data_IF_477049272221
#
_entry.id   IF_477049272221
#
_cell.length_a   1.000
_cell.length_b   1.000
_cell.length_c   1.000
_cell.angle_alpha   90.00
_cell.angle_beta   90.00
_cell.angle_gamma   90.00
#
_symmetry.space_group_name_H-M   'P 1'
#
loop_
_entity.id
_entity.type
_entity.pdbx_description
1 polymer ?
#
# COMPACT_ATOMS: atom_id res chain seq x y z
N UNK A 1 -21.93 23.94 25.64
CA UNK A 1 -20.70 23.54 24.56
C UNK A 1 -20.81 25.12 23.49
N UNK A 2 -19.57 25.14 23.30
CA UNK A 2 -19.93 26.28 21.98
C UNK A 2 -19.84 24.92 20.80
N UNK A 3 -19.93 25.93 19.69
CA UNK A 3 -20.27 24.90 18.34
C UNK A 3 -18.53 24.26 17.87
N UNK A 4 -17.94 24.91 18.08
CA UNK A 4 -16.33 24.76 17.85
C UNK A 4 -16.08 23.65 18.61
N UNK A 5 -16.21 23.69 20.16
CA UNK A 5 -16.00 22.52 21.17
C UNK A 5 -16.62 21.01 20.53
N UNK A 6 -17.60 21.63 20.26
CA UNK A 6 -18.91 20.36 19.63
C UNK A 6 -18.24 19.83 18.43
N UNK A 7 -18.27 20.66 17.11
CA UNK A 7 -17.39 19.91 16.16
C UNK A 7 -16.02 19.18 16.35
N UNK A 8 -14.84 19.98 17.20
CA UNK A 8 -13.75 19.56 17.71
C UNK A 8 -13.98 18.16 18.43
N UNK A 9 -14.67 18.30 19.14
CA UNK A 9 -15.06 16.83 19.62
C UNK A 9 -15.73 15.41 18.47
N UNK A 10 -16.29 15.97 18.09
CA UNK A 10 -17.42 15.35 16.77
C UNK A 10 -15.92 14.53 15.48
N UNK A 11 -14.63 15.29 15.72
CA UNK A 11 -13.72 15.25 14.72
C UNK A 11 -13.25 14.18 15.40
N UNK A 12 -12.71 14.90 17.00
CA UNK A 12 -11.78 13.55 17.93
C UNK A 12 -12.63 11.96 17.91
N UNK A 13 -14.23 11.97 17.99
CA UNK A 13 -14.63 11.07 18.28
C UNK A 13 -14.81 9.97 16.73
N UNK A 14 -14.83 10.66 15.79
CA UNK A 14 -14.70 10.08 14.35
C UNK A 14 -13.60 9.32 14.41
N UNK A 15 -11.98 10.25 14.76
CA UNK A 15 -10.63 9.73 14.48
C UNK A 15 -10.44 8.37 15.36
N UNK A 16 -11.00 8.37 16.87
CA UNK A 16 -10.84 7.66 17.47
C UNK A 16 -11.68 6.16 17.56
N UNK A 17 -12.72 6.36 17.11
CA UNK A 17 -13.24 5.20 16.18
C UNK A 17 -12.91 4.78 14.83
N UNK A 18 -12.58 5.32 14.10
CA UNK A 18 -11.91 4.88 12.42
C UNK A 18 -10.50 4.34 13.63
N UNK A 19 -9.96 4.89 14.61
CA UNK A 19 -8.22 4.07 14.96
C UNK A 19 -8.86 2.47 15.68
N UNK A 20 -9.77 3.10 16.95
CA UNK A 20 -10.44 1.17 16.91
C UNK A 20 -10.71 0.36 15.69
N UNK A 21 -11.65 1.24 14.51
CA UNK A 21 -12.04 0.02 13.94
C UNK A 21 -10.77 -0.73 12.98
N UNK A 22 -9.46 0.25 12.80
CA UNK A 22 -8.02 -0.18 12.19
C UNK A 22 -7.58 -1.41 13.11
N UNK A 23 -7.90 -1.66 14.40
CA UNK A 23 -7.57 -2.86 15.05
C UNK A 23 -8.43 -4.01 14.87
N UNK A 24 -9.58 -4.13 14.66
CA UNK A 24 -10.01 -5.08 14.35
C UNK A 24 -10.28 -5.96 12.33
N UNK A 25 -10.26 -4.46 12.10
CA UNK A 25 -9.93 -4.67 10.70
C UNK A 25 -8.83 -3.84 10.07
N UNK A 26 -7.61 -4.09 9.61
CA UNK A 26 -6.44 -3.39 9.19
C UNK A 26 -6.77 -2.50 7.98
N UNK A 27 -5.47 -1.81 7.88
CA UNK A 27 -5.80 -1.24 6.42
C UNK A 27 -4.77 -1.96 5.52
N UNK A 28 -5.53 -2.01 4.42
CA UNK A 28 -4.72 -2.71 3.36
C UNK A 28 -4.10 -1.41 2.30
N UNK A 29 -2.55 -1.35 2.39
CA UNK A 29 -2.35 -0.03 1.33
C UNK A 29 -1.51 -1.31 0.20
N UNK A 30 -1.89 -0.69 -0.81
CA UNK A 30 -1.55 -1.33 -2.33
C UNK A 30 -0.58 -0.54 -3.24
N UNK A 31 1.00 -0.73 -3.60
CA UNK A 31 0.83 0.26 -4.62
C UNK A 31 0.90 -0.81 -6.19
N UNK A 32 0.71 -0.08 -6.99
CA UNK A 32 0.13 -0.50 -8.35
C UNK A 32 0.80 0.34 -9.58
N UNK A 33 1.65 -0.71 -10.24
CA UNK A 33 2.04 -0.38 -11.05
C UNK A 33 0.94 0.02 -12.47
N UNK A 34 0.83 1.42 -12.46
CA UNK A 34 -0.22 1.37 -13.51
C UNK A 34 -0.17 1.29 -14.86
N UNK A 35 1.30 1.16 -15.00
CA UNK A 35 2.26 0.89 -16.43
C UNK A 35 2.05 -0.44 -17.23
N UNK A 36 1.99 -1.75 -16.38
CA UNK A 36 1.57 -2.79 -16.56
C UNK A 36 0.22 -3.23 -16.01
N UNK A 37 -0.23 -2.98 -16.13
CA UNK A 37 -2.18 -3.58 -16.47
C UNK A 37 -2.74 -3.28 -15.17
N UNK A 38 -2.09 -2.42 -14.20
CA UNK A 38 -2.20 -1.64 -12.90
C UNK A 38 -2.21 -3.07 -11.80
N UNK A 39 -0.57 -3.91 -12.06
CA UNK A 39 -0.75 -5.00 -11.37
C UNK A 39 -0.27 -4.52 -9.85
N UNK A 40 -0.36 -5.50 -8.70
CA UNK A 40 -0.11 -4.79 -7.49
C UNK A 40 1.59 -5.26 -6.94
N UNK A 41 2.43 -4.53 -7.27
CA UNK A 41 3.88 -5.08 -6.86
C UNK A 41 3.99 -4.72 -5.80
N UNK A 42 3.46 -3.95 -4.55
CA UNK A 42 3.39 -4.15 -3.38
C UNK A 42 2.60 -3.81 -2.25
N UNK A 43 2.41 -4.38 -1.35
CA UNK A 43 1.28 -4.30 0.06
C UNK A 43 1.85 -4.61 1.15
N UNK A 44 0.77 -3.60 2.17
CA UNK A 44 1.40 -3.32 3.54
C UNK A 44 -0.19 -3.58 3.94
N UNK A 45 -0.08 -4.73 5.38
CA UNK A 45 -1.35 -4.32 6.43
C UNK A 45 -0.72 -2.88 7.71
N UNK A 46 -1.65 -1.93 7.35
CA UNK A 46 -1.61 -1.31 8.19
C UNK A 46 -2.51 -1.44 9.49
N UNK A 47 -1.76 -1.21 10.66
CA UNK A 47 -2.35 -1.67 11.87
C UNK A 47 -2.31 -1.07 13.14
N UNK A 48 -2.64 -0.94 14.38
CA UNK A 48 -2.52 0.05 15.56
C UNK A 48 -1.06 -0.78 15.94
N UNK A 49 -0.25 -1.85 15.45
CA UNK A 49 1.28 -2.40 15.71
C UNK A 49 2.11 -1.92 14.40
N UNK A 50 1.24 -1.15 13.53
CA UNK A 50 2.39 -0.52 12.64
C UNK A 50 1.67 -1.27 11.33
N UNK A 51 2.84 -1.43 10.69
CA UNK A 51 3.16 -1.57 9.02
C UNK A 51 3.62 -3.09 9.10
N UNK A 52 2.89 -3.96 8.26
CA UNK A 52 3.33 -5.18 8.36
C UNK A 52 3.43 -5.12 6.48
N UNK A 53 4.66 -6.19 6.00
CA UNK A 53 4.45 -6.38 4.28
C UNK A 53 3.45 -7.41 4.30
N UNK A 54 3.26 -7.20 3.15
CA UNK A 54 2.62 -8.16 2.57
C UNK A 54 2.96 -8.53 0.92
N UNK A 55 2.98 -9.86 0.45
CA UNK A 55 3.94 -10.14 -0.85
C UNK A 55 2.61 -10.90 -1.77
N UNK A 56 2.14 -9.72 -2.34
CA UNK A 56 1.18 -9.94 -3.68
C UNK A 56 1.56 -11.13 -4.55
N UNK A 57 2.56 -11.70 -4.68
CA UNK A 57 2.67 -12.85 -5.89
C UNK A 57 2.55 -14.30 -4.91
N UNK A 58 3.06 -14.36 -3.69
CA UNK A 58 2.48 -15.11 -2.94
C UNK A 58 0.87 -15.15 -2.09
N UNK A 59 0.08 -14.30 -2.31
CA UNK A 59 -0.73 -13.95 -1.78
C UNK A 59 -1.64 -14.26 -2.47
N UNK A 60 -2.50 -15.30 -2.35
CA UNK A 60 -3.98 -15.78 -3.36
C UNK A 60 -5.01 -16.45 -2.29
N UNK A 61 -6.10 -16.28 -3.27
CA UNK A 61 -7.05 -16.73 -3.00
C UNK A 61 -7.03 -18.92 -3.15
N UNK A 62 -8.14 -19.43 -3.02
CA UNK A 62 -8.72 -20.56 -3.15
C UNK A 62 -8.68 -21.24 -4.47
N UNK A 63 -8.87 -20.20 -5.35
CA UNK A 63 -8.47 -20.91 -7.20
C UNK A 63 -7.23 -20.37 -7.38
N UNK A 64 -6.29 -20.08 -6.41
CA UNK A 64 -4.30 -19.85 -6.69
C UNK A 64 -4.13 -18.48 -8.05
N UNK A 65 -5.53 -17.37 -7.53
CA UNK A 65 -5.17 -16.30 -8.05
C UNK A 65 -4.68 -15.42 -7.21
N UNK A 66 -3.65 -14.11 -7.53
CA UNK A 66 -2.69 -13.73 -6.95
C UNK A 66 -3.29 -12.71 -6.71
N UNK A 67 -2.64 -11.89 -5.36
CA UNK A 67 -2.81 -10.31 -5.03
C UNK A 67 -2.71 -9.39 -5.94
N UNK A 68 -1.13 -9.78 -7.11
CA UNK A 68 -0.38 -9.14 -7.95
C UNK A 68 -1.42 -8.94 -9.21
N UNK A 69 -2.13 -9.96 -9.84
CA UNK A 69 -2.97 -10.04 -11.00
C UNK A 69 -4.57 -9.54 -10.89
N UNK A 70 -4.62 -8.85 -9.57
CA UNK A 70 -6.05 -8.88 -9.12
C UNK A 70 -6.89 -8.06 -10.17
N UNK A 71 -6.51 -6.92 -10.82
CA UNK A 71 -7.04 -5.80 -11.91
C UNK A 71 -7.21 -6.70 -13.39
N UNK A 72 -6.15 -8.01 -13.58
CA UNK A 72 -6.27 -8.71 -14.76
C UNK A 72 -7.62 -10.04 -14.17
N UNK A 73 -7.47 -10.84 -13.08
CA UNK A 73 -8.22 -11.62 -12.53
C UNK A 73 -9.87 -11.27 -12.21
N UNK A 74 -9.95 -10.07 -11.83
CA UNK A 74 -11.01 -9.67 -11.36
C UNK A 74 -11.60 -7.66 -11.36
N UNK A 75 -11.18 -7.74 -12.98
CA UNK A 75 -11.59 -6.13 -13.41
C UNK A 75 -12.45 -5.32 -13.23
N UNK A 76 -13.38 -5.95 -12.80
CA UNK A 76 -15.08 -5.50 -12.43
C UNK A 76 -15.05 -4.87 -10.68
N UNK A 77 -14.56 -5.89 -10.35
CA UNK A 77 -14.00 -5.34 -8.81
C UNK A 77 -13.09 -5.98 -7.77
N UNK A 78 -11.82 -5.31 -8.35
CA UNK A 78 -10.32 -5.69 -8.41
C UNK A 78 -9.94 -5.77 -6.96
N UNK A 79 -10.31 -4.64 -6.12
CA UNK A 79 -10.58 -4.17 -4.41
C UNK A 79 -11.36 -5.15 -3.80
N UNK A 80 -12.69 -5.53 -4.10
CA UNK A 80 -13.29 -6.47 -3.60
C UNK A 80 -12.58 -7.90 -3.54
N UNK A 81 -12.10 -8.50 -4.62
CA UNK A 81 -11.26 -9.75 -4.72
C UNK A 81 -10.36 -9.09 -3.63
N UNK A 82 -9.23 -8.54 -4.03
CA UNK A 82 -7.79 -8.21 -2.73
C UNK A 82 -8.57 -8.18 -1.22
N UNK A 83 -9.60 -7.74 -1.10
CA UNK A 83 -9.59 -8.03 0.39
C UNK A 83 -10.25 -9.78 0.62
N UNK A 84 -10.92 -10.40 0.05
CA UNK A 84 -11.05 -11.58 -0.04
C UNK A 84 -9.93 -12.18 -0.61
N UNK A 85 -8.79 -12.10 -1.12
CA UNK A 85 -7.29 -12.86 -1.00
C UNK A 85 -6.84 -12.46 0.43
N UNK A 86 -7.17 -11.51 0.69
CA UNK A 86 -6.32 -11.06 1.86
C UNK A 86 -6.85 -11.57 2.64
N UNK A 87 -8.02 -11.56 3.24
CA UNK A 87 -8.63 -12.59 4.26
C UNK A 87 -8.73 -13.80 4.41
N UNK A 88 -8.53 -14.35 2.99
CA UNK A 88 -7.88 -16.21 3.15
C UNK A 88 -6.55 -15.99 3.20
N UNK A 89 -5.44 -15.35 2.65
CA UNK A 89 -3.93 -15.66 2.82
C UNK A 89 -3.26 -15.01 4.12
N UNK A 90 -4.25 -14.33 4.97
CA UNK A 90 -3.37 -13.85 6.03
C UNK A 90 -4.30 -13.81 7.59
N UNK A 91 -5.85 -13.85 6.89
CA UNK A 91 -6.74 -14.30 8.27
C UNK A 91 -7.44 -12.73 8.75
N UNK A 92 -7.17 -11.78 8.10
CA UNK A 92 -7.51 -10.68 8.63
C UNK A 92 -8.57 -9.79 7.43
N UNK A 93 -10.12 -9.39 7.56
CA UNK A 93 -10.44 -8.27 6.63
C UNK A 93 -10.32 -6.89 6.54
N UNK A 94 -9.81 -6.46 5.21
CA UNK A 94 -9.19 -4.70 5.79
C UNK A 94 -10.83 -4.47 5.52
N UNK A 95 -11.24 -2.86 5.64
CA UNK A 95 -11.65 -2.28 5.65
C UNK A 95 -12.08 -1.22 4.54
N UNK A 96 -10.77 -1.21 4.24
CA UNK A 96 -10.31 0.08 3.70
C UNK A 96 -8.87 -0.19 2.73
N UNK A 97 -8.96 -0.01 1.48
CA UNK A 97 -7.78 -0.17 0.93
C UNK A 97 -7.13 1.52 0.48
N UNK A 98 -6.05 1.71 0.78
CA UNK A 98 -5.06 2.74 0.41
C UNK A 98 -4.20 2.35 -1.05
N UNK A 99 -5.31 2.47 -2.35
CA UNK A 99 -4.56 2.59 -3.24
C UNK A 99 -3.42 3.61 -3.74
N UNK A 100 -1.71 3.43 -4.23
CA UNK A 100 -0.82 4.35 -4.72
C UNK A 100 -0.04 4.11 -5.92
N UNK A 101 -0.45 4.86 -6.71
CA UNK A 101 -0.03 4.43 -8.25
C UNK A 101 1.67 5.15 -8.48
N UNK A 102 2.24 4.76 -9.45
CA UNK A 102 3.52 5.49 -10.23
C UNK A 102 3.67 6.69 -9.75
N UNK A 103 2.96 7.40 -10.21
CA UNK A 103 2.58 9.13 -10.17
C UNK A 103 2.52 9.09 -8.89
N UNK A 104 1.97 9.32 -7.76
CA UNK A 104 2.11 9.43 -6.56
C UNK A 104 3.08 8.88 -6.22
N UNK A 105 3.82 7.25 -6.16
CA UNK A 105 5.21 7.15 -5.50
C UNK A 105 6.22 7.95 -6.48
N UNK A 106 6.18 8.25 -7.29
CA UNK A 106 7.70 8.96 -8.02
C UNK A 106 7.48 10.36 -6.89
N UNK A 107 5.83 11.20 -6.96
CA UNK A 107 5.96 12.54 -6.52
C UNK A 107 6.69 12.54 -4.99
N UNK A 108 6.22 11.54 -4.26
CA UNK A 108 6.43 11.71 -2.77
C UNK A 108 7.61 11.03 -2.67
N UNK A 109 8.02 10.64 -3.21
CA UNK A 109 9.55 9.67 -3.14
C UNK A 109 10.42 9.62 -3.92
N UNK A 110 9.84 10.67 -4.80
CA UNK A 110 11.13 10.90 -5.87
C UNK A 110 11.00 10.04 -6.76
N UNK A 111 12.01 10.37 -8.40
CA UNK A 111 11.57 10.14 -9.14
C UNK A 111 12.60 8.51 -9.67
N UNK A 112 12.34 7.37 -10.10
CA UNK A 112 13.23 5.98 -9.70
C UNK A 112 12.65 5.31 -8.46
N UNK A 113 12.15 5.67 -7.75
CA UNK A 113 11.98 5.03 -6.04
C UNK A 113 12.05 3.45 -6.40
N UNK A 114 10.81 2.73 -7.74
CA UNK A 114 10.54 1.78 -7.81
C UNK A 114 11.88 1.18 -8.55
N UNK A 115 12.58 2.07 -9.24
CA UNK A 115 14.03 0.95 -9.31
C UNK A 115 14.66 1.00 -8.59
N UNK A 116 14.61 2.04 -7.55
CA UNK A 116 15.80 1.74 -6.45
C UNK A 116 15.18 0.66 -5.47
N UNK A 117 14.28 0.80 -5.36
CA UNK A 117 13.81 -0.44 -4.35
C UNK A 117 13.95 -1.71 -5.06
N UNK A 118 13.63 -2.17 -6.48
CA UNK A 118 14.22 -2.98 -7.22
C UNK A 118 15.47 -3.12 -6.91
N UNK A 119 16.18 -2.16 -7.45
CA UNK A 119 17.53 -2.71 -7.11
C UNK A 119 18.66 -2.67 -5.91
N UNK A 120 17.36 -2.78 -4.78
CA UNK A 120 17.77 -3.02 -3.39
C UNK A 120 17.43 -4.85 -2.71
N UNK A 121 16.19 -4.81 -3.48
CA UNK A 121 15.37 -5.93 -3.33
C UNK A 121 16.63 -7.29 -4.04
N UNK A 122 17.51 -8.18 -3.79
CA UNK A 122 17.76 -9.06 -4.23
C UNK A 122 17.47 -10.66 -4.07
N UNK A 123 16.34 -10.77 -3.14
CA UNK A 123 16.05 -11.91 -2.25
C UNK A 123 15.67 -12.97 -3.47
N UNK A 124 15.21 -12.47 -4.85
CA UNK A 124 15.29 -13.52 -5.83
C UNK A 124 15.76 -13.42 -7.45
N UNK A 125 17.21 -12.53 -6.87
CA UNK A 125 18.20 -12.26 -8.29
C UNK A 125 17.24 -11.06 -9.50
N UNK A 126 16.51 -10.29 -9.37
CA UNK A 126 17.00 -9.18 -9.79
C UNK A 126 18.08 -8.13 -9.79
N UNK A 127 19.39 -8.34 -10.60
CA UNK A 127 20.23 -7.15 -10.28
C UNK A 127 19.42 -6.32 -11.03
N UNK A 128 19.43 -5.31 -10.86
CA UNK A 128 18.80 -3.75 -11.81
C UNK A 128 19.91 -2.96 -11.25
N UNK A 129 20.96 -2.91 -10.55
CA UNK A 129 22.26 -2.08 -10.60
C UNK A 129 23.26 -2.64 -10.18
N UNK A 130 24.68 -2.83 -10.86
CA UNK A 130 26.16 -2.85 -11.27
C UNK A 130 26.46 -2.58 -9.33
N UNK A 131 26.01 -1.72 -8.69
CA UNK A 131 25.89 -1.33 -7.73
C UNK A 131 25.81 -1.71 -6.36
N UNK A 132 24.79 -2.23 -6.21
CA UNK A 132 24.24 -3.19 -4.71
C UNK A 132 23.98 -4.22 -4.86
N UNK A 133 24.85 -5.04 -3.49
CA UNK A 133 24.71 -6.28 -3.59
C UNK A 133 23.48 -6.80 -3.02
N UNK A 134 22.78 -7.15 -3.97
CA UNK A 134 21.37 -7.48 -3.63
C UNK A 134 21.15 -8.99 -2.63
N UNK A 135 20.65 -8.57 -1.83
CA UNK A 135 20.78 -9.32 -0.31
C UNK A 135 19.62 -8.88 0.91
N UNK A 136 18.61 -8.13 0.41
CA UNK A 136 17.91 -7.20 1.55
C UNK A 136 17.07 -7.86 1.06
N UNK A 137 15.83 -8.11 2.24
CA UNK A 137 14.03 -8.01 2.16
C UNK A 137 13.62 -7.38 1.08
N UNK A 138 12.81 -7.46 0.31
CA UNK A 138 12.09 -6.34 0.13
C UNK A 138 11.23 -5.01 0.49
N UNK A 139 11.22 -5.59 2.49
CA UNK A 139 10.70 -4.57 2.96
C UNK A 139 12.00 -3.43 3.58
N UNK A 140 13.30 -4.76 3.60
CA UNK A 140 14.55 -3.14 3.98
C UNK A 140 15.09 -2.84 2.80
N UNK A 141 14.96 -3.10 1.58
CA UNK A 141 14.79 -2.40 0.43
C UNK A 141 13.81 -0.97 0.36
N UNK A 142 12.55 -1.58 0.83
CA UNK A 142 12.12 0.08 0.39
C UNK A 142 12.20 0.94 1.45
N UNK A 143 12.54 0.74 2.92
CA UNK A 143 13.07 1.19 3.63
C UNK A 143 14.58 2.06 3.65
N UNK A 144 15.51 1.31 2.92
CA UNK A 144 16.68 1.62 2.25
C UNK A 144 16.72 3.04 1.16
N UNK A 145 15.47 2.52 0.06
CA UNK A 145 15.25 3.58 -0.76
C UNK A 145 14.56 4.85 -0.14
N UNK A 146 13.53 4.81 0.55
CA UNK A 146 13.10 5.81 1.07
C UNK A 146 13.95 6.71 2.14
N UNK A 147 14.71 5.81 2.80
CA UNK A 147 15.77 6.45 3.98
C UNK A 147 16.69 7.65 2.62
N UNK A 148 16.99 7.01 1.52
CA UNK A 148 18.01 7.68 0.46
C UNK A 148 17.77 8.69 -0.32
N UNK A 149 16.14 8.79 -0.87
CA UNK A 149 15.41 10.09 -1.35
C UNK A 149 15.12 10.61 -0.99
N UNK A 150 14.09 10.63 0.17
CA UNK A 150 13.48 11.43 1.17
C UNK A 150 12.64 11.68 0.62
N UNK A 151 11.21 12.01 1.50
CA UNK A 151 10.02 11.84 1.26
C UNK A 151 9.31 13.40 0.92
N UNK A 152 8.68 14.06 0.51
CA UNK A 152 8.13 15.01 -0.01
C UNK A 152 6.54 14.67 0.36
N UNK A 153 6.61 15.14 1.95
CA UNK A 153 5.34 14.64 2.32
C UNK A 153 4.01 15.70 1.93
N UNK A 154 4.11 16.97 1.28
CA UNK A 154 3.49 17.90 0.99
C UNK A 154 2.85 17.49 -0.51
N UNK A 155 3.17 16.36 -1.14
CA UNK A 155 2.63 15.75 -2.14
C UNK A 155 1.90 15.23 -1.66
N UNK A 156 1.33 14.21 -0.69
CA UNK A 156 0.19 13.68 -0.12
C UNK A 156 -0.80 13.93 -0.25
N UNK A 157 -1.18 15.33 0.18
CA UNK A 157 -2.53 15.45 -0.20
C UNK A 157 -2.93 16.27 -1.35
N UNK A 158 -2.14 16.47 -2.11
CA UNK A 158 -2.14 16.92 -3.54
C UNK A 158 -2.46 15.18 -4.59
N UNK A 159 -1.73 14.31 -4.35
CA UNK A 159 -1.80 13.10 -5.48
C UNK A 159 -3.14 12.66 -4.56
N UNK A 160 -3.60 12.69 -3.75
CA UNK A 160 -5.12 12.17 -3.40
C UNK A 160 -6.01 13.00 -3.76
N UNK A 161 -5.75 14.26 -4.02
CA UNK A 161 -6.92 15.29 -4.90
C UNK A 161 -6.48 14.81 -6.47
N UNK A 162 -5.65 14.38 -7.00
CA UNK A 162 -5.52 13.69 -8.44
C UNK A 162 -6.11 13.08 -8.75
N UNK A 163 -6.75 11.94 -7.55
CA UNK A 163 -7.04 10.45 -8.06
C UNK A 163 -5.32 9.30 -8.01
N UNK A 164 -4.39 9.62 -7.58
CA UNK A 164 -3.19 8.90 -7.55
C UNK A 164 -2.99 8.40 -6.48
N UNK A 165 -3.77 8.60 -5.26
CA UNK A 165 -3.84 8.20 -4.23
C UNK A 165 -5.29 8.25 -4.00
N UNK A 166 -5.44 7.06 -3.49
CA UNK A 166 -7.51 6.32 -3.39
C UNK A 166 -7.39 5.66 -2.22
N UNK A 167 -8.58 5.99 -1.51
CA UNK A 167 -9.35 5.76 -0.82
C UNK A 167 -10.45 4.83 -0.78
N UNK A 168 -10.24 3.54 -0.95
CA UNK A 168 -11.63 2.49 -1.16
C UNK A 168 -12.05 1.99 -0.25
N UNK A 169 -13.67 1.93 0.22
CA UNK A 169 -14.23 1.40 1.40
C UNK A 169 -13.87 -0.13 1.15
N UNK A 170 -14.26 -1.30 1.61
CA UNK A 170 -14.51 -2.34 1.20
C UNK A 170 -14.92 -3.43 2.02
#
# INVERSE_FOLDING_TARGET
MNKLHAILLAIVAIVVIFLIATIVSPILIVAEDSTEDASIDMAAKFSLGGFEWVYPGSSMNAEGQTLHNVHINHPEDPYGAARDIITYSYGYTPHLIVSVNNDAAQAIFGSGIVDDIRANDGYYGYAGNGGVSGSMSRGDAVDTAMANNGANLFEIPIQILMGNVRFIPV
#
